data_IF_155571998139
#
_entry.id   IF_155571998139
#
_cell.length_a   1.000
_cell.length_b   1.000
_cell.length_c   1.000
_cell.angle_alpha   90.00
_cell.angle_beta   90.00
_cell.angle_gamma   90.00
#
_symmetry.space_group_name_H-M   'P 1'
#
loop_
_entity.id
_entity.type
_entity.pdbx_description
1 polymer ?
#
# COMPACT_ATOMS: atom_id res chain seq x y z
N UNK A 1 -38.38 -42.27 -0.46
CA UNK A 1 -40.07 -42.31 0.31
C UNK A 1 -39.92 -40.57 0.87
N UNK A 2 -40.95 -39.52 -0.17
CA UNK A 2 -41.87 -38.88 0.04
C UNK A 2 -41.54 -37.26 1.10
N UNK A 3 -41.54 -36.29 0.51
CA UNK A 3 -42.76 -35.63 -0.68
C UNK A 3 -41.92 -34.85 -1.49
N UNK A 4 -41.47 -34.00 -2.43
CA UNK A 4 -42.96 -33.39 -3.27
C UNK A 4 -43.07 -32.22 -2.87
N UNK A 5 -42.64 -30.87 -3.39
CA UNK A 5 -44.10 -30.04 -3.57
C UNK A 5 -43.40 -29.08 -4.60
N UNK A 6 -44.40 -28.81 -5.77
CA UNK A 6 -44.47 -28.34 -6.58
C UNK A 6 -45.16 -26.85 -6.77
N UNK A 7 -44.73 -25.58 -7.53
CA UNK A 7 -44.98 -24.70 -7.48
C UNK A 7 -44.80 -24.07 -8.13
N UNK A 8 -44.90 -23.88 -9.72
CA UNK A 8 -45.28 -23.50 -10.55
C UNK A 8 -46.06 -21.96 -10.53
N UNK A 9 -45.75 -20.70 -10.55
CA UNK A 9 -46.25 -19.41 -11.00
C UNK A 9 -45.76 -18.58 -11.01
N UNK A 10 -45.93 -18.28 -12.80
CA UNK A 10 -45.87 -17.22 -13.91
C UNK A 10 -46.65 -16.14 -13.70
N UNK A 11 -45.88 -15.16 -13.30
CA UNK A 11 -46.70 -13.80 -12.43
C UNK A 11 -46.10 -12.74 -13.65
N UNK A 12 -46.79 -12.27 -14.88
CA UNK A 12 -46.43 -10.59 -15.25
C UNK A 12 -47.78 -10.00 -15.25
N UNK A 13 -47.38 -9.20 -14.08
CA UNK A 13 -48.42 -8.40 -13.87
C UNK A 13 -47.76 -6.94 -13.25
N UNK A 14 -47.82 -5.50 -14.32
CA UNK A 14 -47.86 -4.29 -13.86
C UNK A 14 -46.79 -3.42 -12.82
N UNK A 15 -45.99 -2.73 -13.68
CA UNK A 15 -46.11 -1.13 -13.52
C UNK A 15 -47.30 -0.68 -13.68
N UNK A 16 -47.83 -0.12 -12.75
CA UNK A 16 -47.75 1.20 -13.07
C UNK A 16 -48.02 1.73 -11.13
N UNK A 17 -47.34 3.12 -11.09
CA UNK A 17 -47.70 3.79 -9.43
C UNK A 17 -46.25 4.83 -8.89
N UNK A 18 -46.22 6.34 -9.52
CA UNK A 18 -45.22 7.06 -9.19
C UNK A 18 -46.14 6.85 -7.74
N UNK A 19 -45.55 6.81 -6.58
CA UNK A 19 -45.71 7.08 -5.35
C UNK A 19 -44.06 8.13 -4.90
N UNK A 20 -44.57 9.29 -4.98
CA UNK A 20 -43.39 10.20 -4.55
C UNK A 20 -43.18 10.23 -2.79
N UNK A 21 -42.08 9.57 -2.69
CA UNK A 21 -41.45 9.50 -1.46
C UNK A 21 -40.20 10.51 -1.49
N UNK A 22 -40.65 11.89 -1.06
CA UNK A 22 -39.93 12.82 -0.97
C UNK A 22 -39.24 12.31 0.21
N UNK A 23 -38.04 12.01 0.36
CA UNK A 23 -37.03 11.23 1.18
C UNK A 23 -35.89 10.63 0.69
N UNK A 24 -34.33 11.25 1.10
CA UNK A 24 -33.61 11.90 1.15
C UNK A 24 -32.58 11.26 -0.14
N UNK A 25 -33.19 9.93 -0.88
CA UNK A 25 -33.00 9.47 -2.37
C UNK A 25 -32.66 10.74 -3.27
N UNK A 26 -33.66 11.69 -3.21
CA UNK A 26 -34.04 12.74 -4.30
C UNK A 26 -32.60 13.77 -4.42
N UNK A 27 -32.16 14.41 -3.10
CA UNK A 27 -30.97 15.02 -3.08
C UNK A 27 -29.91 14.42 -3.88
N UNK A 28 -29.37 13.34 -3.42
CA UNK A 28 -27.97 12.28 -4.51
C UNK A 28 -28.63 12.45 -5.71
N UNK A 29 -29.53 12.52 -6.30
CA UNK A 29 -29.67 12.26 -7.88
C UNK A 29 -29.58 13.89 -8.64
N UNK A 30 -30.54 14.45 -7.82
CA UNK A 30 -30.02 16.49 -7.94
C UNK A 30 -28.56 16.81 -8.65
N UNK A 31 -27.92 15.68 -7.44
CA UNK A 31 -26.42 16.35 -7.32
C UNK A 31 -25.55 15.44 -8.18
N UNK A 32 -26.39 14.14 -9.11
CA UNK A 32 -25.47 13.68 -10.26
C UNK A 32 -25.71 14.20 -11.26
N UNK A 33 -26.76 15.43 -11.47
CA UNK A 33 -26.88 15.37 -12.72
C UNK A 33 -26.44 16.88 -12.90
N UNK A 34 -26.10 17.65 -11.63
CA UNK A 34 -25.70 18.91 -11.64
C UNK A 34 -23.82 19.04 -12.00
N UNK A 35 -23.44 18.37 -11.38
CA UNK A 35 -22.19 17.96 -11.63
C UNK A 35 -21.58 17.29 -13.34
N UNK A 36 -22.72 16.75 -13.74
CA UNK A 36 -21.78 16.61 -15.21
C UNK A 36 -22.14 17.72 -16.65
N UNK A 37 -22.77 18.45 -16.20
CA UNK A 37 -22.49 19.62 -16.90
C UNK A 37 -21.83 21.04 -16.70
N UNK A 38 -20.72 20.76 -15.97
CA UNK A 38 -19.71 21.98 -15.58
C UNK A 38 -18.39 21.43 -16.27
N UNK A 39 -18.10 20.85 -17.09
CA UNK A 39 -16.81 20.35 -17.81
C UNK A 39 -16.43 20.26 -18.90
N UNK A 40 -17.05 21.30 -19.18
CA UNK A 40 -16.88 21.72 -21.00
C UNK A 40 -15.77 23.18 -21.48
N UNK A 41 -15.67 23.94 -20.05
CA UNK A 41 -15.59 25.30 -20.66
C UNK A 41 -14.14 25.33 -19.81
N UNK A 42 -12.82 24.67 -20.26
CA UNK A 42 -11.51 25.14 -19.97
C UNK A 42 -10.40 25.30 -20.61
N UNK A 43 -10.42 25.30 -21.85
CA UNK A 43 -9.45 25.42 -22.85
C UNK A 43 -8.83 27.09 -22.52
N UNK A 44 -8.07 27.12 -21.79
CA UNK A 44 -7.61 28.14 -21.83
C UNK A 44 -5.90 28.09 -21.90
N UNK A 45 -5.76 28.20 -23.30
CA UNK A 45 -4.52 28.21 -23.98
C UNK A 45 -3.77 29.91 -23.78
N UNK A 46 -3.28 29.90 -23.00
CA UNK A 46 -1.99 31.04 -22.50
C UNK A 46 -1.10 30.68 -23.94
N UNK A 47 -0.44 31.95 -24.28
CA UNK A 47 0.26 32.13 -25.38
C UNK A 47 1.55 32.25 -24.37
N UNK A 48 2.38 30.79 -25.03
CA UNK A 48 3.58 30.71 -24.00
C UNK A 48 5.05 31.86 -24.28
N UNK A 49 5.03 32.67 -23.25
CA UNK A 49 6.04 33.37 -22.96
C UNK A 49 7.42 33.17 -24.23
N UNK A 50 7.56 33.65 -25.13
CA UNK A 50 9.71 33.60 -25.72
C UNK A 50 10.00 33.18 -24.06
N UNK A 51 11.04 31.89 -24.12
CA UNK A 51 12.12 32.13 -23.42
C UNK A 51 13.16 32.97 -23.40
N UNK A 52 13.40 33.90 -22.22
CA UNK A 52 14.50 34.92 -21.88
C UNK A 52 15.62 34.33 -22.49
N UNK A 53 16.40 34.85 -23.20
CA UNK A 53 17.77 34.52 -23.31
C UNK A 53 18.75 33.89 -22.51
N UNK A 54 19.21 33.07 -22.50
CA UNK A 54 20.22 31.79 -21.72
C UNK A 54 20.82 32.92 -20.71
N UNK A 55 20.89 33.30 -19.26
CA UNK A 55 21.64 33.73 -18.31
C UNK A 55 22.79 33.65 -18.75
N UNK A 56 24.26 34.45 -19.05
CA UNK A 56 24.97 34.05 -19.39
C UNK A 56 25.84 32.97 -17.77
N UNK A 57 25.78 32.25 -18.04
CA UNK A 57 26.16 31.36 -16.48
C UNK A 57 28.02 31.73 -16.39
N UNK A 58 27.93 32.02 -15.37
CA UNK A 58 29.73 32.61 -14.87
C UNK A 58 30.02 31.33 -14.63
N UNK A 59 31.15 30.60 -15.42
CA UNK A 59 32.08 29.41 -15.36
C UNK A 59 32.39 29.26 -13.95
N UNK A 60 31.38 28.06 -13.41
CA UNK A 60 31.51 27.46 -12.14
C UNK A 60 32.95 27.72 -12.13
N UNK A 61 33.85 27.80 -10.92
CA UNK A 61 34.97 27.27 -10.24
C UNK A 61 35.04 26.08 -10.09
N UNK A 62 36.01 25.58 -10.44
CA UNK A 62 37.19 23.85 -10.49
C UNK A 62 36.07 23.43 -9.45
N UNK A 63 35.21 22.52 -9.52
CA UNK A 63 34.90 21.43 -8.31
C UNK A 63 36.00 21.02 -7.11
N UNK A 64 35.93 21.38 -5.82
CA UNK A 64 36.76 21.20 -4.78
C UNK A 64 36.53 19.52 -5.01
N UNK A 65 37.04 18.57 -4.78
CA UNK A 65 36.77 17.27 -4.81
C UNK A 65 36.54 17.14 -3.26
N UNK A 66 35.09 16.60 -2.60
CA UNK A 66 35.18 16.67 -1.59
C UNK A 66 35.72 15.24 -1.19
N UNK A 67 36.23 15.16 0.10
CA UNK A 67 37.48 13.78 0.50
C UNK A 67 35.85 12.75 0.55
N UNK A 68 36.11 11.30 -0.16
CA UNK A 68 35.43 10.19 0.55
C UNK A 68 34.83 10.10 1.41
N UNK A 69 33.57 10.09 2.15
CA UNK A 69 33.16 9.37 3.21
C UNK A 69 33.90 8.40 3.63
N UNK A 70 34.43 8.01 4.82
CA UNK A 70 35.33 7.12 5.39
C UNK A 70 33.95 5.82 5.12
N UNK A 71 34.79 4.93 5.27
CA UNK A 71 33.86 3.43 4.79
C UNK A 71 33.10 3.25 5.96
N UNK A 72 32.00 2.94 6.13
CA UNK A 72 31.03 3.40 7.01
C UNK A 72 31.21 1.77 7.58
N UNK A 73 31.52 1.56 9.21
CA UNK A 73 31.31 0.46 9.97
C UNK A 73 30.43 -0.37 9.45
N UNK A 74 30.49 -1.64 9.01
CA UNK A 74 28.96 -2.12 8.99
C UNK A 74 28.53 -1.90 10.65
N UNK A 75 27.02 -1.43 10.75
CA UNK A 75 26.24 -1.32 11.78
C UNK A 75 26.09 -2.79 12.37
N UNK A 76 26.73 -2.53 13.90
CA UNK A 76 27.32 -3.68 15.04
C UNK A 76 25.40 -4.68 15.15
N UNK A 77 26.26 -6.00 14.60
CA UNK A 77 24.43 -6.76 14.48
C UNK A 77 24.02 -6.86 15.96
N UNK A 78 22.93 -5.97 16.52
CA UNK A 78 22.49 -6.10 17.53
C UNK A 78 21.85 -6.95 18.04
N UNK A 79 20.86 -7.43 16.81
CA UNK A 79 19.43 -8.52 16.77
C UNK A 79 19.88 -9.86 16.06
N UNK A 80 20.99 -10.03 15.68
CA UNK A 80 21.47 -11.14 14.88
C UNK A 80 21.20 -10.91 13.71
N UNK A 81 21.18 -9.89 13.03
CA UNK A 81 20.71 -9.80 11.27
C UNK A 81 21.16 -10.72 10.58
N UNK A 82 22.56 -10.48 10.71
CA UNK A 82 23.79 -11.03 9.67
C UNK A 82 23.69 -12.82 9.42
N UNK A 83 22.98 -13.45 10.87
CA UNK A 83 22.75 -14.46 10.89
C UNK A 83 21.60 -14.90 10.35
N UNK A 84 20.80 -13.83 10.72
CA UNK A 84 19.30 -14.57 10.07
C UNK A 84 18.80 -14.54 8.63
N UNK A 85 19.86 -13.35 7.80
CA UNK A 85 19.72 -13.26 6.35
C UNK A 85 19.62 -14.62 5.96
N UNK A 86 20.24 -15.94 6.32
CA UNK A 86 20.28 -16.89 5.56
C UNK A 86 18.67 -17.73 5.56
N UNK A 87 17.53 -17.15 6.26
CA UNK A 87 16.64 -17.95 6.18
C UNK A 87 15.63 -17.21 5.36
N UNK A 88 15.79 -16.16 4.33
CA UNK A 88 15.42 -15.58 3.25
C UNK A 88 15.59 -16.78 2.13
N UNK A 89 14.26 -16.72 1.51
CA UNK A 89 13.85 -17.69 1.13
C UNK A 89 13.31 -19.12 1.25
N UNK A 90 13.46 -19.27 2.78
CA UNK A 90 13.31 -20.55 3.38
C UNK A 90 11.57 -20.61 4.24
N UNK A 91 11.16 -21.46 4.07
CA UNK A 91 10.00 -21.86 4.89
C UNK A 91 9.74 -21.60 6.31
N UNK A 92 8.75 -20.86 6.66
CA UNK A 92 8.52 -20.38 8.05
C UNK A 92 8.96 -21.85 9.51
N UNK A 93 8.22 -22.47 8.62
CA UNK A 93 8.45 -23.85 9.13
C UNK A 93 9.76 -25.00 9.21
N UNK A 94 10.84 -24.11 8.67
CA UNK A 94 12.41 -24.74 8.99
C UNK A 94 12.67 -23.41 10.00
N UNK A 95 11.87 -23.05 10.16
CA UNK A 95 13.20 -22.17 11.51
C UNK A 95 13.25 -22.97 12.70
N UNK A 96 14.70 -22.69 13.23
CA UNK A 96 14.39 -23.00 14.59
C UNK A 96 13.63 -22.28 15.59
N UNK A 97 13.50 -23.22 16.72
CA UNK A 97 12.92 -22.61 17.86
C UNK A 97 13.53 -21.59 18.68
N UNK A 98 12.65 -20.26 18.88
CA UNK A 98 13.33 -19.46 19.45
C UNK A 98 13.99 -19.41 20.82
N UNK A 99 15.06 -19.33 20.83
CA UNK A 99 16.03 -19.37 22.19
C UNK A 99 15.56 -18.21 23.19
N UNK A 100 15.04 -17.18 22.70
CA UNK A 100 14.38 -16.19 23.67
C UNK A 100 13.12 -15.79 22.30
N UNK A 101 12.07 -16.18 22.90
CA UNK A 101 10.76 -14.81 22.06
C UNK A 101 10.23 -13.88 22.14
N UNK A 102 10.66 -13.34 23.14
CA UNK A 102 11.30 -11.55 23.43
C UNK A 102 11.95 -11.25 22.35
N UNK A 103 13.12 -11.60 22.00
CA UNK A 103 14.09 -11.30 20.92
C UNK A 103 13.59 -11.51 19.72
N UNK A 104 12.78 -12.38 19.12
CA UNK A 104 12.82 -12.60 17.62
C UNK A 104 10.76 -13.14 17.69
N UNK A 105 10.73 -12.40 16.42
CA UNK A 105 8.88 -12.17 16.29
C UNK A 105 9.44 -12.83 14.74
N UNK A 106 8.24 -13.58 14.68
CA UNK A 106 8.09 -14.57 13.31
C UNK A 106 6.70 -13.74 12.97
N UNK A 107 6.50 -13.43 11.68
CA UNK A 107 5.00 -12.18 11.42
C UNK A 107 4.85 -12.61 10.26
N UNK A 108 3.95 -12.52 9.05
CA UNK A 108 3.55 -12.49 8.06
C UNK A 108 3.63 -11.38 7.54
N UNK A 109 3.57 -10.80 6.42
CA UNK A 109 3.87 -9.43 6.17
C UNK A 109 3.12 -8.27 5.53
N UNK A 110 1.78 -9.24 5.64
CA UNK A 110 0.45 -8.25 5.82
C UNK A 110 0.02 -8.95 6.96
N UNK A 111 0.42 -9.46 7.89
CA UNK A 111 -0.07 -9.03 9.47
C UNK A 111 -0.18 -8.06 10.30
N UNK A 112 -1.15 -7.89 10.90
CA UNK A 112 -0.90 -6.68 11.94
C UNK A 112 -0.03 -6.85 13.08
N UNK A 113 0.78 -6.24 13.41
CA UNK A 113 1.98 -5.67 14.06
C UNK A 113 1.82 -4.55 15.06
N UNK A 114 2.23 -4.44 16.10
CA UNK A 114 2.54 -2.99 16.21
C UNK A 114 3.89 -2.79 16.36
N UNK A 115 3.51 -1.36 16.01
CA UNK A 115 4.95 -0.70 16.34
C UNK A 115 5.85 -0.31 17.26
N UNK A 116 5.94 -0.88 17.95
CA UNK A 116 7.64 -0.89 19.46
C UNK A 116 8.19 -1.37 18.56
N UNK A 117 9.45 -0.25 18.76
CA UNK A 117 10.48 -0.38 18.19
C UNK A 117 11.56 -0.71 19.08
N UNK A 118 12.02 -1.82 18.66
CA UNK A 118 12.92 -2.73 19.79
C UNK A 118 14.68 -2.96 18.78
N UNK A 119 15.34 -2.32 19.18
CA UNK A 119 17.05 -2.33 18.52
C UNK A 119 17.35 -3.69 18.87
N UNK A 120 17.12 -4.40 19.61
CA UNK A 120 17.55 -5.72 20.37
C UNK A 120 16.48 -7.00 19.58
N UNK A 121 15.69 -6.75 19.30
CA UNK A 121 14.62 -7.78 18.37
C UNK A 121 14.44 -7.80 17.42
N UNK A 122 14.68 -8.72 16.63
CA UNK A 122 14.67 -9.65 14.82
C UNK A 122 13.55 -10.13 14.81
N UNK A 123 13.12 -9.13 13.64
CA UNK A 123 11.65 -9.57 13.51
C UNK A 123 12.18 -10.18 12.14
N UNK A 124 11.71 -11.53 11.33
CA UNK A 124 11.52 -12.42 10.58
C UNK A 124 10.24 -12.49 9.66
N UNK A 125 9.61 -11.73 8.42
CA UNK A 125 8.86 -11.23 8.37
C UNK A 125 8.43 -12.49 6.78
N UNK A 126 7.65 -13.38 6.52
CA UNK A 126 7.47 -14.40 6.05
C UNK A 126 5.75 -13.99 5.10
N UNK A 127 5.92 -14.59 3.74
CA UNK A 127 4.89 -14.50 2.91
C UNK A 127 3.40 -15.09 3.47
N UNK A 128 2.43 -14.14 3.89
CA UNK A 128 1.36 -15.04 4.58
C UNK A 128 0.66 -16.32 3.51
N UNK A 129 1.08 -16.48 2.22
CA UNK A 129 0.18 -17.38 0.99
C UNK A 129 1.20 -18.42 1.06
N UNK A 130 2.53 -17.89 0.55
CA UNK A 130 3.63 -18.81 0.67
C UNK A 130 4.32 -19.49 1.65
N UNK A 131 4.23 -19.02 2.79
CA UNK A 131 5.06 -19.67 4.15
C UNK A 131 6.28 -18.66 3.98
N UNK A 132 7.16 -18.25 3.09
CA UNK A 132 8.31 -18.13 2.90
C UNK A 132 8.58 -17.00 3.38
N UNK A 133 10.03 -17.00 3.82
CA UNK A 133 10.39 -15.63 4.55
C UNK A 133 11.17 -14.51 3.59
N UNK A 134 10.95 -13.74 3.68
CA UNK A 134 10.76 -12.72 2.70
C UNK A 134 11.88 -11.39 3.10
N UNK A 135 11.69 -10.98 4.19
CA UNK A 135 12.55 -9.92 4.79
C UNK A 135 12.76 -10.30 6.10
N UNK A 136 14.15 -9.96 6.20
CA UNK A 136 14.48 -10.07 7.69
C UNK A 136 15.24 -8.45 8.71
N UNK A 137 14.44 -7.94 9.77
CA UNK A 137 14.81 -6.67 10.44
C UNK A 137 15.33 -6.73 12.24
N UNK A 138 15.81 -6.13 12.23
CA UNK A 138 15.84 -5.50 13.87
C UNK A 138 15.28 -4.44 13.92
N UNK A 139 14.12 -4.64 14.62
CA UNK A 139 13.06 -3.23 15.59
C UNK A 139 11.70 -4.02 15.98
#
# INVERSE_FOLDING_TARGET
MVDVQEGRASGVVLAPGRRAGLGEAGMRRTFAVLISAMVLAGCSSAPEPAPPPPPTTPTAPPAIALPTPPPQSEPKDECGLKDAQQFIGQLRTSLPAPVDPSRWRVACTTCPVTMDYRPDRLNILFNADTGVVQQVKCG
#
